data_IF_373892144750
#
_entry.id   IF_373892144750
#
_cell.length_a   1.000
_cell.length_b   1.000
_cell.length_c   1.000
_cell.angle_alpha   90.00
_cell.angle_beta   90.00
_cell.angle_gamma   90.00
#
_symmetry.space_group_name_H-M   'P 1'
#
loop_
_entity.id
_entity.type
_entity.pdbx_description
1 polymer ?
#
# COMPACT_ATOMS: atom_id res chain seq x y z
N UNK A 1 9.45 -14.78 38.78
CA UNK A 1 8.81 -12.79 38.84
C UNK A 1 7.94 -13.67 37.44
N UNK A 2 7.03 -13.50 36.86
CA UNK A 2 7.03 -13.87 35.24
C UNK A 2 6.72 -12.42 34.26
N UNK A 3 7.89 -12.58 33.18
CA UNK A 3 7.65 -11.77 32.68
C UNK A 3 6.39 -10.62 32.17
N UNK A 4 5.26 -10.26 32.48
CA UNK A 4 3.70 -10.30 32.13
C UNK A 4 4.04 -9.23 30.97
N UNK A 5 4.10 -9.92 29.83
CA UNK A 5 4.43 -9.08 28.26
C UNK A 5 2.92 -7.88 27.97
N UNK A 6 3.57 -6.70 28.39
CA UNK A 6 3.00 -5.53 28.55
C UNK A 6 2.62 -5.10 26.75
N UNK A 7 0.91 -5.08 26.76
CA UNK A 7 0.30 -4.83 24.93
C UNK A 7 0.53 -3.35 25.39
N UNK A 8 1.02 -2.96 24.11
CA UNK A 8 0.48 -1.83 22.98
C UNK A 8 -0.48 -1.21 23.68
N UNK A 9 -1.55 -2.19 23.70
CA UNK A 9 -2.64 -1.60 23.90
C UNK A 9 -3.29 -2.26 24.94
N UNK A 10 -3.38 -1.91 26.20
CA UNK A 10 -3.98 -2.38 27.25
C UNK A 10 -5.43 -2.60 27.65
N UNK A 11 -6.22 -1.49 27.90
CA UNK A 11 -7.47 -1.22 27.39
C UNK A 11 -8.35 -1.98 26.52
N UNK A 12 -9.23 -2.84 27.52
CA UNK A 12 -10.62 -3.34 26.76
C UNK A 12 -11.79 -2.90 27.14
N UNK A 13 -12.88 -2.77 26.03
CA UNK A 13 -14.04 -2.19 25.67
C UNK A 13 -14.90 -3.55 25.87
N UNK A 14 -16.02 -3.70 26.35
CA UNK A 14 -16.58 -5.19 26.53
C UNK A 14 -18.19 -4.28 25.09
N UNK A 15 -18.52 -4.86 24.25
CA UNK A 15 -19.45 -4.91 23.32
C UNK A 15 -20.69 -6.47 23.05
N UNK A 16 -22.02 -6.12 23.14
CA UNK A 16 -22.63 -7.32 23.17
C UNK A 16 -23.68 -7.19 21.79
N UNK A 17 -23.57 -7.87 20.79
CA UNK A 17 -24.37 -7.99 19.69
C UNK A 17 -25.49 -9.08 19.81
N UNK A 18 -27.27 -9.05 19.47
CA UNK A 18 -27.54 -9.92 19.13
C UNK A 18 -26.83 -10.85 18.65
N UNK A 19 -27.34 -12.49 17.74
CA UNK A 19 -27.29 -12.93 16.43
C UNK A 19 -26.98 -12.51 15.36
N UNK A 20 -28.13 -11.38 14.90
CA UNK A 20 -28.09 -10.91 13.81
C UNK A 20 -27.26 -9.57 13.53
N UNK A 21 -26.88 -9.33 14.61
CA UNK A 21 -25.84 -8.06 14.41
C UNK A 21 -24.61 -8.30 14.11
N UNK A 22 -24.13 -9.61 15.26
CA UNK A 22 -22.71 -10.56 14.79
C UNK A 22 -22.80 -11.20 13.52
N UNK A 23 -23.53 -11.33 12.81
CA UNK A 23 -23.95 -12.14 11.38
C UNK A 23 -23.54 -10.91 10.62
N UNK A 24 -24.26 -9.92 10.69
CA UNK A 24 -23.96 -8.42 9.98
C UNK A 24 -22.84 -8.13 9.84
N UNK A 25 -22.37 -7.93 11.38
CA UNK A 25 -20.83 -7.30 11.77
C UNK A 25 -19.88 -8.48 10.90
N UNK A 26 -19.79 -9.60 11.17
CA UNK A 26 -19.04 -10.31 10.09
C UNK A 26 -18.59 -10.32 8.62
N UNK A 27 -19.94 -10.00 8.13
CA UNK A 27 -19.97 -9.73 6.49
C UNK A 27 -19.76 -8.70 6.03
N UNK A 28 -19.58 -7.50 7.12
CA UNK A 28 -19.18 -6.10 7.06
C UNK A 28 -17.29 -6.13 7.44
N UNK A 29 -16.98 -7.09 8.05
CA UNK A 29 -15.19 -7.78 8.26
C UNK A 29 -14.65 -8.34 6.91
N UNK A 30 -15.39 -9.26 6.57
CA UNK A 30 -15.28 -9.84 5.54
C UNK A 30 -15.30 -8.90 4.31
N UNK A 31 -15.98 -8.19 3.76
CA UNK A 31 -15.65 -7.63 2.82
C UNK A 31 -14.83 -5.92 3.59
N UNK A 32 -14.43 -5.92 4.25
CA UNK A 32 -13.30 -4.75 4.64
C UNK A 32 -12.16 -5.24 4.37
N UNK A 33 -10.43 -4.07 4.42
CA UNK A 33 -9.28 -4.76 4.38
C UNK A 33 -8.91 -5.49 5.69
N UNK A 34 -10.14 -5.38 6.85
CA UNK A 34 -9.63 -5.84 8.35
C UNK A 34 -10.04 -7.32 8.37
N UNK A 35 -9.24 -8.12 8.54
CA UNK A 35 -9.17 -9.50 8.99
C UNK A 35 -9.82 -9.62 10.48
N UNK A 36 -9.93 -9.13 11.22
CA UNK A 36 -10.62 -9.37 12.25
C UNK A 36 -11.35 -7.67 12.96
N UNK A 37 -12.04 -8.35 14.09
CA UNK A 37 -13.23 -7.68 14.99
C UNK A 37 -12.23 -6.59 15.60
N UNK A 38 -11.08 -6.44 15.99
CA UNK A 38 -10.44 -5.53 17.31
C UNK A 38 -10.03 -4.62 16.28
N UNK A 39 -9.39 -4.80 14.95
CA UNK A 39 -9.28 -3.81 13.71
C UNK A 39 -10.08 -3.06 13.13
N UNK A 40 -11.08 -3.74 12.96
CA UNK A 40 -12.03 -3.23 12.59
C UNK A 40 -13.19 -2.18 13.16
N UNK A 41 -13.46 -2.42 14.73
CA UNK A 41 -14.21 -1.97 15.72
C UNK A 41 -13.34 -0.90 16.20
N UNK A 42 -12.05 -0.85 16.49
CA UNK A 42 -10.71 0.12 16.72
C UNK A 42 -10.93 1.50 15.65
N UNK A 43 -10.82 0.83 14.38
CA UNK A 43 -10.79 1.78 13.36
C UNK A 43 -12.15 3.01 13.31
N UNK A 44 -13.17 1.99 13.25
CA UNK A 44 -14.67 2.48 13.03
C UNK A 44 -14.68 3.58 14.50
N UNK A 45 -14.48 3.15 15.80
CA UNK A 45 -14.80 4.10 17.05
C UNK A 45 -14.12 4.75 16.76
N UNK A 46 -12.55 4.88 16.27
CA UNK A 46 -11.81 6.05 16.17
C UNK A 46 -11.55 7.14 15.31
N UNK A 47 -12.66 6.65 14.00
CA UNK A 47 -12.72 7.86 12.85
C UNK A 47 -14.32 7.80 12.46
N UNK A 48 -15.03 6.90 12.51
CA UNK A 48 -16.47 6.86 12.74
C UNK A 48 -17.18 6.37 11.61
N UNK A 49 -15.94 6.01 10.70
CA UNK A 49 -16.35 4.85 9.35
C UNK A 49 -14.95 4.19 9.16
N UNK A 50 -15.26 3.28 8.17
CA UNK A 50 -14.46 2.73 7.54
C UNK A 50 -14.12 2.50 6.04
N UNK A 51 -13.47 3.43 5.63
CA UNK A 51 -13.04 3.58 4.32
C UNK A 51 -12.73 2.65 3.88
N UNK A 52 -12.86 2.08 2.57
CA UNK A 52 -12.35 1.23 1.76
C UNK A 52 -11.70 1.52 0.26
N UNK A 53 -11.09 2.09 0.33
CA UNK A 53 -10.58 2.10 -1.25
C UNK A 53 -9.71 1.03 -2.02
N UNK A 54 -10.02 1.41 -3.18
CA UNK A 54 -9.56 0.09 -4.44
C UNK A 54 -8.64 1.14 -4.89
N UNK A 55 -7.42 0.62 -4.73
CA UNK A 55 -5.90 0.39 -5.33
C UNK A 55 -5.48 -0.10 -6.60
N UNK A 56 -6.45 -1.07 -6.82
CA UNK A 56 -6.52 -1.81 -8.04
C UNK A 56 -5.39 -1.00 -9.40
N UNK A 57 -6.49 0.00 -9.74
CA UNK A 57 -5.68 0.63 -10.94
C UNK A 57 -4.42 1.60 -10.58
N UNK A 58 -3.89 1.97 -9.54
CA UNK A 58 -2.98 2.69 -9.09
C UNK A 58 -1.78 1.85 -9.20
N UNK A 59 -1.63 0.50 -8.53
CA UNK A 59 -1.05 -0.34 -8.76
C UNK A 59 -1.15 -0.85 -9.97
N UNK A 60 -1.37 -1.04 -11.29
CA UNK A 60 -1.93 -1.66 -12.43
C UNK A 60 -0.36 -0.38 -12.90
N UNK A 61 -0.84 0.88 -12.88
CA UNK A 61 -0.02 2.13 -13.47
C UNK A 61 1.59 1.74 -12.57
N UNK A 62 1.80 1.14 -10.96
CA UNK A 62 2.85 1.01 -11.03
C UNK A 62 3.83 0.51 -11.91
N UNK A 63 2.68 -1.18 -12.21
CA UNK A 63 3.50 -2.20 -12.77
C UNK A 63 3.75 -1.42 -13.97
N UNK A 64 2.77 -0.66 -14.61
CA UNK A 64 3.11 -0.50 -16.41
C UNK A 64 4.29 0.77 -16.05
N UNK A 65 4.72 1.28 -15.33
CA UNK A 65 5.88 2.29 -15.39
C UNK A 65 7.21 1.68 -14.60
N UNK A 66 7.00 0.51 -14.19
CA UNK A 66 8.08 -0.54 -13.63
C UNK A 66 8.59 -0.78 -15.61
N UNK A 67 7.59 -1.57 -15.82
CA UNK A 67 7.99 -2.40 -17.16
C UNK A 67 8.28 -1.18 -18.10
N UNK A 68 8.20 0.01 -18.28
CA UNK A 68 8.83 1.05 -19.14
C UNK A 68 10.14 1.19 -18.56
N UNK A 69 10.75 1.06 -17.17
CA UNK A 69 12.06 1.42 -16.71
C UNK A 69 12.82 -0.22 -17.07
N UNK A 70 12.03 -1.12 -17.43
CA UNK A 70 12.88 -2.30 -17.46
C UNK A 70 13.37 -2.28 -19.40
N UNK A 71 12.39 -1.61 -19.78
CA UNK A 71 12.70 -1.25 -21.22
C UNK A 71 13.32 -0.06 -21.90
N UNK A 72 13.76 0.99 -21.17
CA UNK A 72 15.07 1.38 -21.09
C UNK A 72 16.27 1.15 -20.55
N UNK A 73 16.07 0.39 -19.42
CA UNK A 73 17.30 -0.24 -19.23
C UNK A 73 18.02 -1.45 -20.45
N UNK A 74 17.26 -2.12 -20.94
CA UNK A 74 17.39 -2.68 -21.51
C UNK A 74 17.99 -2.16 -23.23
N UNK A 75 17.64 -0.82 -23.70
CA UNK A 75 17.66 0.11 -24.61
C UNK A 75 19.31 0.90 -23.92
N UNK A 76 19.41 1.18 -23.40
CA UNK A 76 20.83 1.45 -22.21
C UNK A 76 21.43 0.58 -22.71
N UNK A 77 21.94 -0.55 -22.33
CA UNK A 77 22.61 -1.94 -22.83
C UNK A 77 22.84 -2.21 -24.31
N UNK A 78 21.82 -1.98 -24.89
CA UNK A 78 22.22 -2.08 -26.78
C UNK A 78 22.59 -0.93 -27.13
N UNK A 79 22.32 0.90 -26.81
CA UNK A 79 23.44 1.36 -27.42
C UNK A 79 24.93 1.56 -27.05
N UNK A 80 24.90 1.48 -25.28
CA UNK A 80 26.26 0.60 -25.10
C UNK A 80 27.07 -0.26 -25.92
N UNK A 81 26.17 -1.13 -26.08
CA UNK A 81 27.14 -2.13 -27.01
C UNK A 81 27.13 -1.99 -28.64
N UNK A 82 27.00 -1.23 -28.83
CA UNK A 82 26.21 -0.70 -30.10
C UNK A 82 27.35 0.47 -30.69
N UNK A 83 27.47 1.97 -29.94
CA UNK A 83 28.54 2.85 -29.62
C UNK A 83 27.60 4.04 -30.57
N UNK A 84 26.19 3.74 -31.01
CA UNK A 84 25.16 4.44 -31.31
C UNK A 84 24.55 5.73 -30.73
N UNK A 85 24.85 5.72 -29.83
CA UNK A 85 24.37 6.63 -28.83
C UNK A 85 25.15 7.64 -27.80
N UNK A 86 24.88 8.60 -27.49
CA UNK A 86 25.70 9.16 -26.28
C UNK A 86 25.39 8.58 -25.20
N UNK A 87 26.25 8.42 -24.11
CA UNK A 87 26.18 7.43 -22.94
C UNK A 87 25.17 8.69 -21.79
N UNK A 88 25.43 9.55 -22.17
CA UNK A 88 24.62 10.85 -21.47
C UNK A 88 23.64 10.92 -21.68
N UNK A 89 22.95 10.96 -22.89
CA UNK A 89 20.90 10.75 -23.56
C UNK A 89 20.44 9.55 -22.86
N UNK A 90 21.31 8.56 -22.97
CA UNK A 90 20.66 7.20 -22.18
C UNK A 90 20.79 7.41 -20.56
N UNK A 91 21.52 8.19 -20.32
CA UNK A 91 21.54 7.96 -18.38
C UNK A 91 20.40 9.23 -17.82
N UNK A 92 20.56 10.01 -18.84
CA UNK A 92 19.16 11.51 -18.77
C UNK A 92 17.99 10.42 -18.96
N UNK A 93 17.66 9.76 -19.80
CA UNK A 93 16.11 9.05 -19.80
C UNK A 93 16.06 7.87 -18.77
N UNK A 94 17.04 7.76 -18.48
CA UNK A 94 17.24 6.50 -17.12
C UNK A 94 16.75 7.28 -15.90
N UNK A 95 17.38 8.40 -15.68
CA UNK A 95 16.97 9.28 -14.44
C UNK A 95 15.64 9.57 -14.88
N UNK A 96 15.31 10.09 -15.48
CA UNK A 96 13.81 10.85 -15.60
C UNK A 96 12.98 9.67 -15.16
N UNK A 97 13.12 8.32 -15.54
CA UNK A 97 11.72 7.30 -15.33
C UNK A 97 12.00 7.14 -13.90
N UNK A 98 13.16 6.76 -13.40
CA UNK A 98 13.65 6.38 -11.71
C UNK A 98 13.37 7.54 -11.17
N UNK A 99 12.71 8.66 -11.84
CA UNK A 99 12.36 9.82 -10.66
C UNK A 99 10.23 9.76 -10.66
N UNK A 100 10.05 9.31 -12.05
CA UNK A 100 9.09 9.26 -11.99
C UNK A 100 8.39 7.90 -11.30
N UNK A 101 9.21 6.64 -11.31
CA UNK A 101 9.02 5.50 -10.19
C UNK A 101 8.94 5.35 -9.09
N UNK A 102 9.91 6.67 -9.05
CA UNK A 102 10.26 6.72 -7.56
C UNK A 102 9.04 7.95 -6.32
N UNK A 103 8.57 8.63 -6.95
CA UNK A 103 7.78 9.64 -6.82
C UNK A 103 6.04 8.85 -6.73
N UNK A 104 5.86 8.14 -8.00
CA UNK A 104 4.82 7.00 -8.10
C UNK A 104 4.77 6.07 -6.37
N UNK A 105 5.90 5.69 -6.57
CA UNK A 105 5.95 4.79 -5.48
C UNK A 105 5.98 5.01 -4.03
N UNK A 106 6.38 6.16 -3.95
CA UNK A 106 6.76 7.41 -2.79
C UNK A 106 4.76 7.44 -2.36
N UNK A 107 4.32 7.97 -3.18
CA UNK A 107 3.05 8.71 -3.15
C UNK A 107 1.77 7.41 -2.63
N UNK A 108 2.26 6.20 -3.31
CA UNK A 108 1.53 5.07 -3.31
C UNK A 108 1.87 4.25 -1.50
N UNK A 109 2.99 4.96 -1.20
CA UNK A 109 3.44 4.29 0.33
C UNK A 109 2.62 5.26 1.14
N UNK A 110 2.71 6.08 0.54
CA UNK A 110 1.77 7.19 1.27
C UNK A 110 0.63 7.27 1.97
N UNK A 111 0.09 7.33 0.99
CA UNK A 111 -1.74 6.95 0.59
C UNK A 111 -1.76 5.48 1.38
N UNK A 112 -1.59 4.44 1.40
CA UNK A 112 -1.16 3.57 2.01
C UNK A 112 -1.22 3.67 3.64
N UNK A 113 -0.55 4.20 4.21
CA UNK A 113 0.51 4.59 5.43
C UNK A 113 -0.98 5.43 5.83
N UNK A 114 -1.32 6.47 5.42
CA UNK A 114 -2.38 7.09 5.75
C UNK A 114 -3.46 6.80 6.46
N UNK A 115 -4.00 5.71 5.98
CA UNK A 115 -5.25 4.96 5.78
C UNK A 115 -4.83 3.77 7.03
N UNK A 116 -3.83 3.11 7.27
CA UNK A 116 -3.37 2.40 8.06
C UNK A 116 -3.17 2.30 9.65
N UNK A 117 -2.53 4.02 9.47
CA UNK A 117 -2.01 4.46 11.19
C UNK A 117 -3.19 5.23 11.81
N UNK A 118 -4.67 5.56 11.36
CA UNK A 118 -5.54 5.60 12.37
C UNK A 118 -6.22 4.03 12.94
#
# INVERSE_FOLDING_TARGET
MENKYKLKRPYERKVRFSKEENEYLKKKIEDSPFNNFQNYARILCLTGEVKVVDYSKLLELNNEVRRMGNNINQMAKLAHQFEEIAPEDIKDLTDLILEVKNLISNKLDKEIKTERII
#
